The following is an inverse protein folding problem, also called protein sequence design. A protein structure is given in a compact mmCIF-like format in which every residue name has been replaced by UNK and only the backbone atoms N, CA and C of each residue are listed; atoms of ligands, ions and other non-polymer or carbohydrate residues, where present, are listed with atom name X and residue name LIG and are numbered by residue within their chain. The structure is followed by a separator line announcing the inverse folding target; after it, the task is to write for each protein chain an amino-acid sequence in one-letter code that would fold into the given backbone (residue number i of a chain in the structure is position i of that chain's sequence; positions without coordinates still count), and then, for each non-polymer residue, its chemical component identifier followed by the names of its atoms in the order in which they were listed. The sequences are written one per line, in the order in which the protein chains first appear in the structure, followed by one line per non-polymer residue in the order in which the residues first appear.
data_IF_649032578759
#
_entry.id   IF_649032578759
#
_cell.length_a   1.000
_cell.length_b   1.000
_cell.length_c   1.000
_cell.angle_alpha   90.00
_cell.angle_beta   90.00
_cell.angle_gamma   90.00
#
_symmetry.space_group_name_H-M   'P 1'
#
loop_
_entity.id
_entity.type
_entity.pdbx_description
1 polymer ?
#
# COMPACT_ATOMS: atom_id res chain seq x y z
N UNK A 1 -3.86 -10.16 -20.07
CA UNK A 1 -4.84 -8.92 -19.59
C UNK A 1 -3.47 -8.94 -18.10
N UNK A 2 -3.51 -7.79 -17.58
CA UNK A 2 -2.61 -7.41 -16.85
C UNK A 2 -3.40 -7.42 -15.41
N UNK A 3 -2.67 -8.25 -14.40
CA UNK A 3 -3.44 -8.39 -12.73
C UNK A 3 -2.93 -7.23 -12.15
N UNK A 4 -3.74 -6.07 -12.73
CA UNK A 4 -3.45 -4.73 -12.49
C UNK A 4 -4.09 -4.60 -10.59
N UNK A 5 -4.98 -5.16 -10.22
CA UNK A 5 -5.10 -5.57 -8.64
C UNK A 5 -4.55 -5.99 -7.94
N UNK A 6 -4.07 -7.08 -8.68
CA UNK A 6 -2.56 -8.07 -7.37
C UNK A 6 -1.93 -7.27 -7.59
N UNK A 7 -0.98 -6.38 -8.51
CA UNK A 7 -0.11 -6.04 -8.49
C UNK A 7 -0.14 -4.48 -7.45
N UNK A 8 -1.50 -4.09 -7.30
CA UNK A 8 -1.26 -2.86 -6.39
C UNK A 8 -1.04 -2.84 -5.08
N UNK A 9 -1.38 -4.48 -4.90
CA UNK A 9 -1.53 -4.79 -3.25
C UNK A 9 -0.44 -5.14 -2.85
N UNK A 10 0.54 -6.26 -3.92
CA UNK A 10 1.50 -6.91 -3.90
C UNK A 10 2.88 -6.07 -3.84
N UNK A 11 2.59 -4.81 -5.19
CA UNK A 11 3.53 -3.79 -4.62
C UNK A 11 4.01 -2.92 -3.35
N UNK A 12 2.55 -3.09 -2.61
CA UNK A 12 2.78 -2.29 -1.42
C UNK A 12 3.05 -2.61 0.00
N UNK A 13 3.49 -4.41 -0.54
CA UNK A 13 3.95 -5.25 0.67
C UNK A 13 4.72 -5.45 1.53
N UNK A 14 5.69 -4.84 0.55
CA UNK A 14 7.34 -4.06 1.54
C UNK A 14 7.11 -2.99 2.36
N UNK A 15 6.34 -2.12 1.69
CA UNK A 15 5.80 -0.65 2.93
C UNK A 15 5.00 -0.92 3.69
N UNK A 16 3.84 -1.80 4.05
CA UNK A 16 2.90 -2.03 4.48
C UNK A 16 4.03 -2.90 5.91
N UNK A 17 4.68 -3.92 5.35
CA UNK A 17 5.61 -4.31 6.37
C UNK A 17 6.38 -3.78 7.23
N UNK A 18 7.05 -2.70 6.57
CA UNK A 18 7.91 -1.80 7.62
C UNK A 18 7.43 -0.85 8.12
N UNK A 19 5.97 -0.68 7.57
CA UNK A 19 5.17 0.97 8.72
C UNK A 19 4.34 0.69 9.43
N UNK A 20 4.05 -0.58 9.79
CA UNK A 20 3.06 -1.21 10.87
C UNK A 20 2.66 -0.59 11.80
N UNK A 21 3.37 0.38 12.63
CA UNK A 21 3.23 1.33 13.59
C UNK A 21 2.24 2.97 12.91
N UNK A 22 2.73 3.10 11.86
CA UNK A 22 2.64 4.50 11.25
C UNK A 22 1.59 4.54 10.02
N UNK A 23 1.27 3.12 9.68
CA UNK A 23 -0.07 3.12 8.73
C UNK A 23 -1.25 3.84 9.23
N UNK A 24 -1.81 4.95 8.52
CA UNK A 24 -3.30 4.86 8.60
C UNK A 24 -4.27 3.72 8.09
N UNK A 25 -5.73 4.10 8.91
CA UNK A 25 -6.68 3.15 8.66
C UNK A 25 -7.14 2.43 7.51
N UNK A 26 -6.63 3.42 6.22
CA UNK A 26 -6.75 2.94 5.05
C UNK A 26 -6.01 1.59 4.39
N UNK A 27 -4.79 2.01 5.10
CA UNK A 27 -3.16 1.12 4.59
C UNK A 27 -3.55 -0.14 5.76
N UNK A 28 -4.02 0.11 6.81
CA UNK A 28 -4.21 -1.12 7.79
C UNK A 28 -5.13 -2.21 6.77
N UNK A 29 -6.35 -1.93 6.13
CA UNK A 29 -7.18 -2.33 5.47
C UNK A 29 -6.92 -2.93 4.45
N UNK A 30 -5.68 -2.13 3.49
CA UNK A 30 -5.26 -2.76 2.52
C UNK A 30 -4.28 -3.95 2.69
N UNK A 31 -3.37 -3.65 3.80
CA UNK A 31 -2.55 -5.27 4.54
C UNK A 31 -3.31 -5.71 5.21
N UNK A 32 -4.75 -5.88 5.52
CA UNK A 32 -5.66 -6.97 5.90
C UNK A 32 -5.77 -7.84 4.77
N UNK A 33 -6.80 -6.86 3.64
CA UNK A 33 -6.57 -7.18 2.46
C UNK A 33 -5.40 -8.18 1.90
N UNK A 34 -4.42 -7.83 1.75
CA UNK A 34 -3.44 -8.52 1.64
C UNK A 34 -3.02 -9.56 2.16
N UNK A 35 -3.08 -9.95 3.23
CA UNK A 35 -2.36 -11.26 4.22
C UNK A 35 -3.41 -11.99 3.93
N UNK A 36 -5.07 -11.53 4.29
CA UNK A 36 -6.12 -12.76 3.74
C UNK A 36 -5.59 -13.21 2.31
N UNK A 37 -5.61 -12.43 1.33
CA UNK A 37 -5.08 -13.11 -0.04
C UNK A 37 -4.45 -13.89 0.05
N UNK A 38 -3.12 -13.45 0.66
CA UNK A 38 -1.75 -14.13 0.55
C UNK A 38 -1.88 -15.51 1.62
N UNK A 39 -2.91 -15.82 2.45
CA UNK A 39 -3.21 -16.86 3.26
C UNK A 39 -3.50 -18.29 2.66
N UNK A 40 -3.88 -17.92 1.21
CA UNK A 40 -5.46 -18.30 0.25
C UNK A 40 -4.44 -19.44 -1.01
N UNK A 41 -3.46 -18.48 -0.38
CA UNK A 41 -2.12 -19.82 -1.99
C UNK A 41 -1.12 -20.40 -0.77
N UNK A 42 -0.32 -21.17 -1.30
CA UNK A 42 0.80 -21.93 -0.87
C UNK A 42 1.88 -21.33 0.01
N UNK A 43 2.50 -21.82 0.91
CA UNK A 43 3.61 -21.03 1.42
C UNK A 43 4.84 -20.68 0.43
N UNK A 44 5.29 -21.60 -0.85
CA UNK A 44 5.99 -21.42 -1.24
C UNK A 44 6.07 -20.49 -2.32
N UNK A 45 4.53 -20.27 -3.15
CA UNK A 45 3.98 -19.56 -3.56
C UNK A 45 4.26 -18.44 -2.98
N UNK A 46 4.04 -18.12 -1.35
CA UNK A 46 3.87 -16.79 -0.77
C UNK A 46 5.64 -16.29 -0.83
N UNK A 47 6.24 -17.67 -0.65
CA UNK A 47 7.95 -16.78 -0.44
C UNK A 47 8.26 -16.46 -1.80
N UNK A 48 7.92 -17.17 -2.69
CA UNK A 48 8.39 -16.95 -4.48
C UNK A 48 7.52 -15.51 -4.43
N UNK A 49 7.13 -14.75 -4.41
CA UNK A 49 6.23 -13.51 -4.47
C UNK A 49 6.63 -12.44 -2.98
N UNK A 50 7.34 -12.84 -2.03
CA UNK A 50 7.78 -12.03 -1.31
C UNK A 50 9.38 -11.65 -1.29
N UNK A 51 10.03 -12.16 -2.47
CA UNK A 51 11.38 -12.50 -2.72
C UNK A 51 11.59 -11.01 -4.06
N UNK A 52 10.32 -11.10 -4.55
CA UNK A 52 10.50 -9.86 -5.34
C UNK A 52 9.53 -8.84 -4.69
N UNK A 53 8.44 -8.20 -4.24
CA UNK A 53 7.94 -7.85 -3.74
C UNK A 53 8.03 -7.36 -2.28
N UNK A 54 8.21 -8.03 -1.70
CA UNK A 54 8.34 -7.60 0.24
C UNK A 54 9.46 -7.05 0.41
N UNK A 55 10.11 -6.10 -0.27
CA UNK A 55 11.52 -5.32 -0.49
C UNK A 55 11.19 -4.09 0.11
N UNK A 56 11.72 -3.56 1.18
CA UNK A 56 11.73 -2.23 1.77
C UNK A 56 11.82 -1.27 0.84
N UNK A 57 12.60 -1.20 -0.12
CA UNK A 57 12.81 0.29 -0.75
C UNK A 57 12.72 -0.17 -2.53
N UNK A 58 12.34 0.51 -3.17
CA UNK A 58 12.09 1.00 -4.74
C UNK A 58 13.64 1.13 -5.22
N UNK A 59 14.33 0.86 -6.50
CA UNK A 59 13.49 -0.12 -6.84
C UNK A 59 13.20 -1.69 -6.67
N UNK A 60 11.63 -2.22 -7.28
CA UNK A 60 12.20 -3.88 -7.15
C UNK A 60 12.71 -4.53 -8.19
N UNK A 61 12.96 -5.52 -7.39
CA UNK A 61 14.24 -6.62 -7.73
C UNK A 61 13.50 -6.73 -9.27
N UNK A 62 14.81 -6.93 -10.55
CA UNK A 62 14.18 -6.99 -11.75
C UNK A 62 14.25 -8.83 -11.72
N UNK A 63 13.08 -9.34 -12.59
CA UNK A 63 13.17 -10.84 -12.81
C UNK A 63 14.28 -11.39 -13.31
N UNK A 64 14.94 -10.96 -14.07
CA UNK A 64 16.44 -11.19 -14.31
C UNK A 64 17.22 -11.77 -13.41
N UNK A 65 17.36 -11.18 -12.37
CA UNK A 65 18.35 -11.24 -10.90
C UNK A 65 17.00 -12.13 -10.37
N UNK A 66 15.94 -12.04 -10.04
CA UNK A 66 15.31 -13.06 -9.46
C UNK A 66 15.18 -14.72 -9.67
N UNK A 67 15.52 -14.77 -11.05
CA UNK A 67 15.62 -15.80 -12.09
C UNK A 67 17.17 -16.85 -11.90
N UNK A 68 18.40 -15.59 -12.03
CA UNK A 68 19.42 -16.33 -11.91
C UNK A 68 20.20 -16.79 -10.34
N UNK A 69 19.76 -15.65 -9.41
CA UNK A 69 19.08 -16.46 -7.53
C UNK A 69 18.73 -17.55 -8.06
N UNK A 70 17.57 -17.59 -8.40
CA UNK A 70 16.67 -19.17 -8.41
C UNK A 70 17.26 -19.89 -9.37
N UNK A 71 18.66 -19.87 -9.90
CA UNK A 71 18.99 -20.53 -11.17
C UNK A 71 17.68 -21.40 -12.22
N UNK A 72 17.10 -20.36 -12.91
CA UNK A 72 15.94 -20.72 -13.80
C UNK A 72 16.14 -19.53 -14.55
N UNK A 73 15.58 -20.07 -15.95
CA UNK A 73 15.48 -19.40 -17.08
C UNK A 73 14.49 -18.18 -16.46
N UNK A 74 14.75 -16.95 -16.76
CA UNK A 74 13.67 -15.61 -16.76
C UNK A 74 12.31 -15.93 -17.49
N UNK A 75 12.39 -16.57 -18.38
CA UNK A 75 11.08 -16.88 -19.39
C UNK A 75 10.18 -17.66 -18.10
N UNK A 76 10.86 -18.75 -17.60
CA UNK A 76 10.45 -19.68 -16.77
C UNK A 76 10.07 -19.11 -15.42
N UNK A 77 10.70 -17.91 -14.83
CA UNK A 77 10.36 -17.65 -13.59
C UNK A 77 8.90 -16.07 -13.61
N UNK A 78 9.35 -15.89 -14.94
CA UNK A 78 8.00 -14.76 -15.45
C UNK A 78 6.95 -15.63 -15.63
N UNK A 79 6.77 -16.87 -16.09
CA UNK A 79 5.58 -17.55 -16.58
C UNK A 79 5.35 -17.95 -15.02
N UNK A 80 6.11 -18.48 -14.26
CA UNK A 80 5.40 -19.02 -13.05
C UNK A 80 5.02 -18.06 -11.83
N UNK A 81 5.80 -16.84 -11.96
CA UNK A 81 5.00 -15.13 -11.16
C UNK A 81 3.72 -14.46 -12.00
N UNK A 82 3.63 -15.37 -13.54
CA UNK A 82 2.13 -15.01 -13.70
C UNK A 82 1.29 -15.87 -13.67
N UNK A 83 1.61 -17.22 -13.39
CA UNK A 83 0.30 -18.26 -12.94
C UNK A 83 -0.10 -17.74 -11.11
N UNK A 84 0.69 -17.67 -10.68
CA UNK A 84 0.72 -17.35 -9.26
C UNK A 84 -0.25 -16.27 -9.16
N UNK A 85 0.28 -14.96 -9.68
CA UNK A 85 -0.49 -13.93 -9.86
C UNK A 85 -2.18 -13.93 -10.56
N UNK A 86 -2.05 -14.77 -11.49
CA UNK A 86 -3.40 -14.68 -12.25
C UNK A 86 -4.38 -15.73 -11.02
N UNK A 87 -3.70 -16.81 -10.18
CA UNK A 87 -4.55 -17.54 -8.80
C UNK A 87 -4.92 -16.27 -8.16
N UNK A 88 -3.56 -15.62 -7.43
CA UNK A 88 -4.20 -14.54 -6.53
C UNK A 88 -5.34 -13.52 -7.08
N UNK A 89 -5.44 -13.41 -8.50
CA UNK A 89 -6.69 -12.36 -9.02
C UNK A 89 -8.12 -12.47 -8.45
N UNK A 90 -8.84 -13.93 -8.62
CA UNK A 90 -10.07 -13.77 -8.35
C UNK A 90 -9.90 -13.82 -6.67
N UNK A 91 -9.15 -14.38 -6.04
CA UNK A 91 -8.85 -14.12 -4.46
C UNK A 91 -8.83 -12.50 -3.59
N UNK A 92 -7.80 -11.82 -4.20
CA UNK A 92 -8.11 -10.34 -4.22
C UNK A 92 -9.20 -9.86 -4.56
N UNK A 93 -10.07 -10.31 -5.33
CA UNK A 93 -11.55 -9.92 -5.67
C UNK A 93 -12.56 -9.94 -4.65
N UNK A 94 -12.52 -11.59 -4.19
CA UNK A 94 -13.20 -12.06 -3.10
C UNK A 94 -13.03 -10.79 -1.20
N UNK A 95 -11.44 -11.16 -1.45
CA UNK A 95 -11.21 -10.44 -0.05
C UNK A 95 -11.21 -8.77 0.10
N UNK A 96 -10.82 -8.36 -1.15
CA UNK A 96 -11.76 -6.31 -1.70
C UNK A 96 -13.04 -6.29 -1.26
N UNK A 97 -14.11 -6.92 -1.65
CA UNK A 97 -15.52 -7.18 -1.23
C UNK A 97 -15.85 -7.24 -0.46
N UNK A 98 -15.11 -8.38 0.53
CA UNK A 98 -15.45 -8.72 2.00
C UNK A 98 -14.98 -7.61 3.26
N UNK A 99 -14.05 -6.90 2.51
CA UNK A 99 -13.17 -5.49 3.47
C UNK A 99 -14.07 -4.19 2.94
N UNK A 100 -14.39 -4.11 1.61
CA UNK A 100 -15.00 -2.61 0.81
C UNK A 100 -15.96 -1.99 1.79
N UNK A 101 -16.74 -1.79 2.64
CA UNK A 101 -16.82 -1.38 3.79
C UNK A 101 -16.25 -0.54 4.82
N UNK A 102 -15.39 -1.82 5.41
CA UNK A 102 -14.35 -0.72 6.26
C UNK A 102 -13.44 -0.10 5.60
N UNK A 103 -13.06 -0.42 4.68
CA UNK A 103 -12.18 0.70 3.28
C UNK A 103 -12.62 1.65 2.79
N UNK A 104 -14.19 1.99 2.73
CA UNK A 104 -14.74 2.81 2.24
C UNK A 104 -14.52 4.04 3.69
N UNK A 105 -15.20 3.45 5.19
CA UNK A 105 -15.13 4.02 6.12
C UNK A 105 -13.59 4.69 6.79
N UNK A 106 -13.02 4.02 6.30
CA UNK A 106 -11.24 4.07 6.64
C UNK A 106 -10.98 5.11 5.65
N UNK A 107 -11.45 5.58 4.75
CA UNK A 107 -11.00 6.67 3.61
C UNK A 107 -11.76 7.97 3.90
N UNK A 108 -13.08 7.59 4.42
CA UNK A 108 -13.58 9.19 4.98
C UNK A 108 -12.82 9.27 6.25
N UNK A 109 -12.67 8.81 7.44
CA UNK A 109 -11.19 8.92 8.42
C UNK A 109 -10.19 9.88 7.94
N UNK A 110 -9.67 9.18 6.74
CA UNK A 110 -8.45 9.86 6.36
C UNK A 110 -9.04 11.41 5.31
N UNK A 111 -10.18 11.22 4.94
CA UNK A 111 -9.91 12.42 4.02
C UNK A 111 -10.67 13.53 5.39
N UNK A 112 -11.43 13.27 6.33
CA UNK A 112 -12.23 14.22 7.40
C UNK A 112 -10.85 14.54 8.22
N UNK A 113 -10.07 13.63 8.67
CA UNK A 113 -8.80 13.88 9.24
C UNK A 113 -7.63 14.97 8.40
N UNK A 114 -7.87 14.85 7.65
CA UNK A 114 -6.93 15.77 6.38
C UNK A 114 -7.62 17.33 6.33
N UNK A 115 -8.93 17.10 6.10
CA UNK A 115 -9.42 18.34 6.23
C UNK A 115 -9.71 18.87 7.60
N UNK A 116 -9.46 18.60 8.76
CA UNK A 116 -9.66 18.88 9.92
C UNK A 116 -7.54 19.93 9.95
N UNK A 117 -7.11 18.89 9.54
CA UNK A 117 -5.70 19.63 9.65
C UNK A 117 -5.88 20.69 8.69
N UNK A 118 -5.96 20.67 7.76
CA UNK A 118 -6.01 21.84 6.70
C UNK A 118 -6.51 22.90 7.41
N UNK A 119 -7.65 23.08 7.68
CA UNK A 119 -8.87 24.02 8.68
C UNK A 119 -7.90 24.46 9.87
N UNK A 120 -7.59 23.72 10.53
CA UNK A 120 -6.46 23.85 11.99
C UNK A 120 -5.53 24.86 11.41
N UNK A 121 -4.65 24.89 10.37
CA UNK A 121 -3.29 25.72 10.06
C UNK A 121 -3.73 26.68 9.28
N UNK A 122 -4.99 27.00 8.50
CA UNK A 122 -5.81 27.95 7.98
C UNK A 122 -6.05 28.72 9.52
N UNK A 123 -6.40 28.54 10.22
CA UNK A 123 -7.04 29.14 11.21
C UNK A 123 -5.62 29.92 12.04
N UNK A 124 -4.69 28.97 12.23
CA UNK A 124 -3.59 29.57 13.01
C UNK A 124 -2.57 30.67 11.85
N UNK A 125 -2.23 30.42 10.78
CA UNK A 125 -1.43 31.24 9.86
C UNK A 125 -2.87 32.37 9.98
N UNK A 126 -4.08 32.82 10.27
CA UNK A 126 -4.92 33.99 9.73
C UNK A 126 -4.54 34.31 11.20
N UNK A 127 -4.76 33.48 12.54
CA UNK A 127 -4.53 34.37 14.21
C UNK A 127 -2.56 35.02 13.75
N UNK A 128 -1.90 34.57 13.39
CA UNK A 128 -0.74 35.38 13.34
C UNK A 128 -0.67 36.30 12.29
N UNK A 129 -1.42 36.30 11.07
CA UNK A 129 -1.48 37.74 10.41
C UNK A 129 -2.30 38.79 11.26
N UNK A 130 -3.19 38.29 11.97
CA UNK A 130 -4.32 39.00 12.56
C UNK A 130 -2.58 40.22 14.28
N UNK A 131 -2.58 38.91 14.68
CA UNK A 131 -1.30 39.59 15.98
C UNK A 131 -0.27 40.20 15.11
N UNK A 132 0.37 40.01 13.86
CA UNK A 132 1.28 41.16 13.16
C UNK A 132 0.51 41.98 12.62
N UNK A 133 -0.33 42.47 12.00
CA UNK A 133 -0.73 43.65 11.99
C UNK A 133 -1.27 44.66 13.07
N UNK A 134 -1.59 43.91 14.39
CA UNK A 134 -2.38 44.37 15.51
C UNK A 134 -0.59 44.79 16.63
N UNK A 135 0.20 44.44 16.51
CA UNK A 135 1.68 44.98 16.47
C UNK A 135 1.96 46.17 15.80
N UNK A 136 1.66 46.07 14.49
CA UNK A 136 1.95 47.25 13.67
C UNK A 136 1.57 48.56 13.87
N UNK A 137 -0.18 48.42 14.17
CA UNK A 137 -0.64 49.41 15.14
C UNK A 137 -0.23 50.10 16.59
N UNK A 138 0.45 49.27 16.94
CA UNK A 138 0.85 50.07 18.54
C UNK A 138 2.13 50.78 18.15
N UNK A 139 2.70 50.74 17.03
CA UNK A 139 4.02 51.17 17.31
C UNK A 139 3.92 53.06 16.18
#
# INVERSE_FOLDING_TARGET
MRNQIVKHYLLAWGYLDNNMEYLNDAELVKMKILYAALKEITLDERQFLAEKYRVPVKPYIKDSILAERNSVDVKEYVKERIRIETKLKPIFIKCKEQYQDEYRKAIDLVHSASRKRFLAKKEKDFELLKESAMAFLRD
#
